data_IF_801878152917
#
_entry.id   IF_801878152917
#
_cell.length_a   1.000
_cell.length_b   1.000
_cell.length_c   1.000
_cell.angle_alpha   90.00
_cell.angle_beta   90.00
_cell.angle_gamma   90.00
#
_symmetry.space_group_name_H-M   'P 1'
#
loop_
_entity.id
_entity.type
_entity.pdbx_description
1 polymer ?
#
# COMPACT_ATOMS: atom_id res chain seq x y z
N UNK A 1 -18.91 -14.50 -18.74
CA UNK A 1 -19.59 -14.04 -17.56
C UNK A 1 -18.19 -13.44 -16.58
N UNK A 2 -18.20 -12.07 -17.30
CA UNK A 2 -17.48 -11.41 -15.90
C UNK A 2 -18.05 -11.50 -14.56
N UNK A 3 -17.05 -12.39 -13.62
CA UNK A 3 -17.39 -12.58 -12.61
C UNK A 3 -17.48 -10.37 -11.78
N UNK A 4 -18.18 -9.64 -11.65
CA UNK A 4 -18.25 -8.54 -10.42
C UNK A 4 -17.08 -8.47 -9.91
N UNK A 5 -15.64 -8.05 -9.87
CA UNK A 5 -14.88 -8.02 -9.14
C UNK A 5 -15.56 -6.90 -8.34
N UNK A 6 -16.06 -6.80 -7.19
CA UNK A 6 -16.09 -5.58 -6.19
C UNK A 6 -15.20 -5.79 -4.76
N UNK A 7 -14.01 -5.53 -5.63
CA UNK A 7 -13.42 -5.17 -4.19
C UNK A 7 -13.43 -4.06 -3.89
N UNK A 8 -13.87 -3.63 -1.83
CA UNK A 8 -14.04 -2.90 -1.87
C UNK A 8 -12.48 -2.34 -1.25
N UNK A 9 -12.39 -0.76 -1.86
CA UNK A 9 -10.92 -0.71 -0.95
C UNK A 9 -10.49 -0.73 0.34
N UNK A 10 -9.25 -1.28 0.89
CA UNK A 10 -8.95 -1.13 2.42
C UNK A 10 -8.05 0.16 2.35
N UNK A 11 -8.14 0.42 3.78
CA UNK A 11 -7.43 1.44 4.31
C UNK A 11 -6.41 0.82 5.33
N UNK A 12 -4.69 1.35 4.69
CA UNK A 12 -3.90 0.18 5.54
C UNK A 12 -3.04 1.68 5.67
N UNK A 13 -2.41 1.47 7.24
CA UNK A 13 -1.48 2.73 7.34
C UNK A 13 -0.42 1.61 7.98
N UNK A 14 0.97 2.29 7.34
CA UNK A 14 2.37 1.93 8.15
C UNK A 14 3.19 2.44 8.46
N UNK A 15 3.24 2.20 9.58
CA UNK A 15 4.70 3.26 10.13
C UNK A 15 5.64 3.34 10.18
N UNK A 16 6.98 3.77 9.99
CA UNK A 16 8.38 3.51 10.79
C UNK A 16 8.69 2.69 11.62
N UNK A 17 9.85 2.29 12.19
CA UNK A 17 9.95 2.13 13.50
C UNK A 17 10.13 2.97 14.58
N UNK A 18 9.44 3.03 15.73
CA UNK A 18 9.28 4.15 16.57
C UNK A 18 8.22 5.82 16.06
N UNK A 19 7.83 5.32 14.62
CA UNK A 19 7.73 6.87 13.99
C UNK A 19 8.53 7.69 14.04
N UNK A 20 9.98 7.62 13.56
CA UNK A 20 10.99 8.06 13.54
C UNK A 20 10.51 8.85 12.24
N UNK A 21 10.76 10.66 11.79
CA UNK A 21 10.38 11.21 11.00
C UNK A 21 11.20 10.54 9.62
N UNK A 22 11.37 9.75 9.45
CA UNK A 22 12.82 8.94 8.11
C UNK A 22 12.05 9.54 6.38
N UNK A 23 11.11 9.66 6.52
CA UNK A 23 9.86 9.95 4.99
C UNK A 23 9.91 11.21 4.79
N UNK A 24 11.15 11.58 4.50
CA UNK A 24 11.81 13.03 3.81
C UNK A 24 12.70 12.72 2.87
N UNK A 25 12.59 14.44 2.06
CA UNK A 25 13.29 13.97 0.47
C UNK A 25 13.60 12.60 -0.46
N UNK A 26 14.55 12.19 -0.66
CA UNK A 26 14.90 10.71 -1.35
C UNK A 26 14.31 9.77 -1.03
N UNK A 27 14.23 9.54 0.76
CA UNK A 27 13.91 8.68 1.35
C UNK A 27 12.00 8.03 0.46
N UNK A 28 11.31 9.55 1.15
CA UNK A 28 9.84 10.01 1.17
C UNK A 28 9.60 9.12 -0.89
N UNK A 29 10.58 9.72 -1.73
CA UNK A 29 10.62 9.15 -3.17
C UNK A 29 10.80 7.70 -3.52
N UNK A 30 11.47 7.44 -3.05
CA UNK A 30 11.77 5.60 -2.88
C UNK A 30 10.75 5.16 -2.05
N UNK A 31 10.26 5.40 -0.98
CA UNK A 31 9.18 4.61 -0.62
C UNK A 31 8.13 4.54 -1.34
N UNK A 32 7.38 5.65 -2.12
CA UNK A 32 6.43 5.77 -2.96
C UNK A 32 6.64 4.89 -4.05
N UNK A 33 7.87 5.23 -4.71
CA UNK A 33 7.91 4.14 -5.85
C UNK A 33 7.74 2.83 -5.36
N UNK A 34 8.42 2.14 -4.43
CA UNK A 34 8.59 0.63 -3.74
C UNK A 34 7.39 0.30 -3.95
N UNK A 35 6.16 1.15 -3.40
CA UNK A 35 4.49 1.22 -2.86
C UNK A 35 4.17 0.47 -4.13
N UNK A 36 4.31 1.62 -5.13
CA UNK A 36 3.45 1.26 -6.79
C UNK A 36 4.17 -0.17 -7.39
N UNK A 37 5.78 -0.08 -7.27
CA UNK A 37 6.18 -1.35 -7.63
C UNK A 37 5.68 -2.58 -7.08
N UNK A 38 5.84 -2.55 -5.73
CA UNK A 38 5.00 -3.88 -5.47
C UNK A 38 3.26 -4.35 -5.65
N UNK A 39 2.60 -3.27 -5.69
CA UNK A 39 1.09 -2.81 -6.15
C UNK A 39 1.00 -3.46 -8.13
N UNK A 40 2.00 -2.88 -8.56
CA UNK A 40 2.39 -3.57 -10.06
C UNK A 40 2.54 -5.06 -10.15
N UNK A 41 3.93 -5.72 -8.95
CA UNK A 41 4.29 -6.96 -9.49
C UNK A 41 3.13 -7.91 -9.24
N UNK A 42 1.86 -7.08 -7.89
CA UNK A 42 1.56 -8.51 -7.02
C UNK A 42 -0.25 -8.27 -7.97
N UNK A 43 -0.48 -7.43 -8.71
CA UNK A 43 -1.98 -6.81 -9.67
C UNK A 43 -2.69 -5.91 -8.67
N UNK A 44 -2.01 -5.19 -7.48
CA UNK A 44 -3.18 -4.81 -6.66
C UNK A 44 -3.22 -3.33 -7.14
N UNK A 45 -4.45 -2.93 -6.87
CA UNK A 45 -4.87 -1.60 -7.74
C UNK A 45 -4.86 -0.60 -6.17
N UNK A 46 -4.03 1.18 -6.20
CA UNK A 46 -3.41 1.34 -4.98
C UNK A 46 -4.15 2.55 -5.71
N UNK A 47 -5.19 3.36 -4.85
CA UNK A 47 -6.13 4.32 -5.22
C UNK A 47 -5.84 5.15 -4.70
N UNK A 48 -5.53 5.64 -3.56
CA UNK A 48 -4.84 6.72 -2.76
C UNK A 48 -3.25 6.47 -1.82
N UNK A 49 -2.02 6.99 -2.33
CA UNK A 49 -1.07 6.96 -1.84
C UNK A 49 -0.61 7.89 -0.99
N UNK A 50 -0.44 8.08 0.34
CA UNK A 50 0.20 9.41 0.64
C UNK A 50 1.43 8.93 1.38
N UNK A 51 2.55 9.48 1.41
CA UNK A 51 3.67 9.30 2.41
C UNK A 51 4.12 11.07 3.06
N UNK A 52 3.41 10.52 4.16
CA UNK A 52 4.19 11.12 5.09
C UNK A 52 5.60 11.23 6.24
N UNK A 53 5.63 12.30 7.06
CA UNK A 53 6.90 11.76 7.51
C UNK A 53 7.17 10.81 8.53
N UNK A 54 6.03 10.90 9.15
CA UNK A 54 6.18 9.16 9.81
C UNK A 54 5.15 8.43 9.85
N UNK A 55 4.09 7.98 8.97
CA UNK A 55 3.98 7.26 8.28
C UNK A 55 3.33 7.35 6.92
N UNK A 56 2.67 6.30 6.79
CA UNK A 56 1.99 6.03 4.90
C UNK A 56 0.63 5.64 4.78
N UNK A 57 -0.16 6.31 4.61
CA UNK A 57 -1.79 6.09 4.39
C UNK A 57 -1.93 5.44 2.81
N UNK A 58 -2.09 4.33 2.57
CA UNK A 58 -2.72 3.19 1.50
C UNK A 58 -3.77 3.41 1.12
N UNK A 59 -4.80 3.85 0.21
CA UNK A 59 -5.86 3.09 -0.13
C UNK A 59 -5.80 1.87 -1.60
N UNK A 60 -5.91 0.49 -0.94
CA UNK A 60 -5.80 -0.45 -1.66
C UNK A 60 -6.98 -1.84 -2.10
N UNK A 61 -6.97 -1.97 -3.47
CA UNK A 61 -7.82 -3.02 -3.80
C UNK A 61 -7.00 -4.25 -4.69
N UNK A 62 -7.03 -5.24 -3.77
CA UNK A 62 -6.42 -6.71 -4.46
C UNK A 62 -7.75 -7.50 -4.52
N UNK A 63 -7.20 -8.88 -5.23
CA UNK A 63 -7.93 -9.88 -5.43
C UNK A 63 -8.60 -10.58 -4.21
N UNK A 64 -9.99 -10.73 -4.33
CA UNK A 64 -10.50 -11.57 -2.78
C UNK A 64 -10.16 -13.07 -2.34
N UNK A 65 -8.92 -13.55 -3.48
CA UNK A 65 -7.90 -14.75 -3.17
C UNK A 65 -6.77 -14.58 -1.70
N UNK A 66 -6.31 -13.27 -1.42
CA UNK A 66 -5.50 -12.72 -0.57
C UNK A 66 -6.75 -11.90 0.59
N UNK A 67 -5.80 -12.88 1.52
CA UNK A 67 -6.12 -12.14 3.25
C UNK A 67 -5.24 -10.79 3.35
N UNK A 68 -5.93 -9.54 3.50
CA UNK A 68 -5.11 -8.25 4.21
C UNK A 68 -3.38 -9.19 4.74
N UNK A 69 -3.32 -10.05 6.15
CA UNK A 69 -2.18 -10.48 6.06
C UNK A 69 -1.56 -10.87 5.31
N UNK A 70 -1.78 -11.67 3.97
CA UNK A 70 -0.98 -12.33 2.97
C UNK A 70 -0.47 -11.02 2.37
N UNK A 71 -0.98 -9.75 2.05
CA UNK A 71 -0.80 -8.78 1.46
C UNK A 71 0.13 -8.06 2.24
N UNK A 72 0.35 -8.38 3.54
CA UNK A 72 0.87 -7.00 4.26
C UNK A 72 2.51 -8.19 4.29
N UNK A 73 2.21 -9.54 4.66
CA UNK A 73 3.18 -10.24 5.00
C UNK A 73 3.12 -10.42 6.60
N UNK A 74 2.24 -10.84 7.16
CA UNK A 74 1.60 -11.14 8.51
C UNK A 74 1.26 -12.45 8.44
#
# INVERSE_FOLDING_TARGET
MPATVSTTPDHLVWAPKYRKWVLQGAVRERVRELFLEIAAHHGFEIEELEVDKDHVHVLLSFPPKYSIGQVVGC
#
